data_IF_282704467236
#
_entry.id   IF_282704467236
#
_cell.length_a   1.000
_cell.length_b   1.000
_cell.length_c   1.000
_cell.angle_alpha   90.00
_cell.angle_beta   90.00
_cell.angle_gamma   90.00
#
_symmetry.space_group_name_H-M   'P 1'
#
loop_
_entity.id
_entity.type
_entity.pdbx_description
1 polymer ?
#
# COMPACT_ATOMS: atom_id res chain seq x y z
N UNK A 1 -30.70 1.15 -16.57
CA UNK A 1 -30.64 1.41 -15.57
C UNK A 1 -29.19 0.78 -15.71
N UNK A 2 -28.19 1.59 -15.83
CA UNK A 2 -26.58 1.45 -15.34
C UNK A 2 -26.33 1.00 -13.85
N UNK A 3 -25.81 0.04 -14.03
CA UNK A 3 -25.11 -1.06 -12.75
C UNK A 3 -23.91 0.03 -12.26
N UNK A 4 -23.89 0.51 -10.97
CA UNK A 4 -23.17 1.09 -10.11
C UNK A 4 -22.01 0.39 -10.54
N UNK A 5 -21.48 0.11 -11.25
CA UNK A 5 -19.74 -0.82 -10.92
C UNK A 5 -19.04 0.20 -10.06
N UNK A 6 -19.23 -0.97 -8.41
CA UNK A 6 -18.95 -0.94 -7.09
C UNK A 6 -17.17 -0.64 -7.97
N UNK A 7 -16.68 0.73 -7.51
CA UNK A 7 -15.24 0.74 -7.76
C UNK A 7 -14.66 -0.62 -6.61
N UNK A 8 -13.98 -1.57 -7.25
CA UNK A 8 -13.11 -2.46 -6.25
C UNK A 8 -12.46 -1.52 -5.35
N UNK A 9 -12.75 -1.89 -4.16
CA UNK A 9 -11.45 -1.14 -2.68
C UNK A 9 -10.45 -2.37 -2.69
N UNK A 10 -9.07 -1.78 -2.89
CA UNK A 10 -7.86 -3.22 -3.02
C UNK A 10 -6.84 -2.40 -1.86
N UNK A 11 -6.26 -3.15 -1.15
CA UNK A 11 -5.55 -3.14 -0.81
C UNK A 11 -4.30 -3.96 -1.19
N UNK A 12 -2.74 -3.16 -2.13
CA UNK A 12 -1.93 -4.29 -2.47
C UNK A 12 -0.26 -3.79 -1.36
N UNK A 13 -0.42 -5.18 -0.98
CA UNK A 13 1.09 -4.88 -0.55
C UNK A 13 2.30 -5.31 -0.86
N UNK A 14 3.38 -4.59 -1.48
CA UNK A 14 4.74 -5.08 -2.38
C UNK A 14 5.41 -5.16 -0.70
N UNK A 15 6.14 -6.42 -1.17
CA UNK A 15 6.79 -6.46 0.07
C UNK A 15 7.28 -8.02 0.27
N UNK A 16 8.57 -8.01 0.77
CA UNK A 16 9.05 -9.12 0.59
C UNK A 16 9.38 -9.79 1.98
N UNK A 17 8.55 -8.85 3.29
CA UNK A 17 8.55 -9.28 4.56
C UNK A 17 7.26 -9.93 4.99
N UNK A 18 7.43 -11.23 4.96
CA UNK A 18 5.76 -12.40 4.88
C UNK A 18 5.44 -12.09 6.63
N UNK A 19 6.16 -11.23 7.67
CA UNK A 19 5.44 -10.83 9.12
C UNK A 19 4.23 -9.59 8.31
N UNK A 20 4.62 -8.81 7.64
CA UNK A 20 3.88 -7.92 7.23
C UNK A 20 2.62 -8.01 7.23
N UNK A 21 2.53 -8.59 5.87
CA UNK A 21 1.65 -9.67 5.04
C UNK A 21 0.53 -9.76 6.44
N UNK A 22 0.43 -10.81 7.42
CA UNK A 22 -0.70 -10.93 8.27
C UNK A 22 -1.44 -9.56 8.90
N UNK A 23 -0.80 -8.74 9.67
CA UNK A 23 -1.40 -7.40 10.18
C UNK A 23 -2.03 -7.05 8.83
N UNK A 24 -1.07 -6.29 7.73
CA UNK A 24 -2.03 -5.68 6.38
C UNK A 24 -3.04 -6.22 6.18
N UNK A 25 -3.66 -7.58 5.55
CA UNK A 25 -4.76 -8.09 5.35
C UNK A 25 -5.64 -8.20 6.56
N UNK A 26 -5.54 -8.36 7.81
CA UNK A 26 -6.48 -8.11 9.05
C UNK A 26 -6.84 -6.86 8.51
N UNK A 27 -6.02 -5.92 8.58
CA UNK A 27 -6.42 -4.28 8.44
C UNK A 27 -7.60 -4.06 7.01
N UNK A 28 -7.42 -4.65 6.54
CA UNK A 28 -7.89 -4.69 5.05
C UNK A 28 -9.25 -5.33 5.20
N UNK A 29 -9.52 -6.24 5.46
CA UNK A 29 -10.40 -7.52 5.49
C UNK A 29 -11.30 -6.89 6.57
N UNK A 30 -11.04 -6.43 8.01
CA UNK A 30 -11.54 -5.09 8.57
C UNK A 30 -12.70 -4.48 8.33
N UNK A 31 -11.91 -3.87 7.56
CA UNK A 31 -12.91 -2.56 6.58
C UNK A 31 -13.75 -2.94 5.34
N UNK A 32 -13.50 -3.97 4.75
CA UNK A 32 -14.06 -4.83 3.61
C UNK A 32 -13.37 -4.53 2.24
N UNK A 33 -12.26 -4.15 2.66
CA UNK A 33 -11.41 -4.17 1.28
C UNK A 33 -11.13 -5.55 0.55
N UNK A 34 -10.46 -6.12 -0.38
CA UNK A 34 -9.71 -6.98 -1.17
C UNK A 34 -8.31 -6.67 -0.42
N UNK A 35 -7.60 -7.71 -0.14
CA UNK A 35 -6.27 -8.05 -0.10
C UNK A 35 -5.37 -8.76 -1.08
N UNK A 36 -4.52 -7.80 -1.78
CA UNK A 36 -3.41 -8.85 -2.62
C UNK A 36 -2.56 -8.80 -2.40
N UNK A 37 -1.48 -9.59 -1.99
CA UNK A 37 0.29 -9.61 -1.40
C UNK A 37 0.65 -9.64 -3.19
N UNK A 38 1.73 -9.22 -3.48
CA UNK A 38 2.15 -8.94 -5.03
C UNK A 38 3.35 -8.81 -5.19
N UNK A 39 4.45 -9.74 -6.04
CA UNK A 39 5.42 -9.31 -6.09
C UNK A 39 5.89 -8.23 -6.65
N UNK A 40 7.05 -7.15 -5.99
CA UNK A 40 7.27 -5.85 -6.56
C UNK A 40 7.66 -6.27 -8.42
N UNK A 41 7.86 -7.37 -8.13
CA UNK A 41 8.39 -7.17 -9.90
C UNK A 41 7.90 -7.51 -11.02
N UNK A 42 6.37 -7.58 -10.61
CA UNK A 42 5.17 -7.70 -11.10
C UNK A 42 3.95 -6.29 -11.62
N UNK A 43 4.57 -5.48 -10.59
CA UNK A 43 3.85 -4.40 -10.49
C UNK A 43 3.52 -4.19 -12.05
N UNK A 44 4.25 -3.72 -12.81
CA UNK A 44 3.62 -3.86 -14.29
C UNK A 44 2.71 -4.04 -14.81
N UNK A 45 2.05 -5.49 -14.73
CA UNK A 45 1.54 -6.33 -15.03
C UNK A 45 0.27 -6.20 -14.09
N UNK A 46 0.25 -6.14 -12.89
CA UNK A 46 -0.76 -5.97 -12.30
C UNK A 46 -2.19 -5.50 -12.91
N UNK A 47 -3.12 -5.92 -13.48
CA UNK A 47 -4.72 -5.20 -13.00
C UNK A 47 -5.65 -4.67 -12.19
N UNK A 48 -5.19 -3.46 -11.39
CA UNK A 48 -5.89 -3.57 -10.65
C UNK A 48 -6.90 -2.28 -10.97
N UNK A 49 -8.59 -2.26 -10.90
CA UNK A 49 -9.09 -1.09 -10.84
C UNK A 49 -9.83 -0.41 -9.68
N UNK A 50 -10.02 0.81 -9.86
CA UNK A 50 -10.71 1.45 -8.74
C UNK A 50 -10.00 1.89 -7.71
N UNK A 51 -10.02 1.87 -6.18
CA UNK A 51 -9.58 2.72 -5.41
C UNK A 51 -8.26 1.95 -5.00
N UNK A 52 -7.25 2.21 -5.03
CA UNK A 52 -6.09 1.24 -4.33
C UNK A 52 -5.20 2.03 -3.65
N UNK A 53 -4.90 1.08 -1.99
CA UNK A 53 -4.01 1.76 -1.12
C UNK A 53 -2.57 0.45 -1.40
N UNK A 54 -1.87 1.06 -1.53
CA UNK A 54 -0.55 -0.14 -2.30
C UNK A 54 0.41 0.88 -1.35
N UNK A 55 1.21 -0.27 -0.20
CA UNK A 55 1.55 -0.50 0.69
C UNK A 55 3.12 -1.14 0.40
N UNK A 56 4.10 -0.20 0.99
CA UNK A 56 5.71 -0.66 0.75
C UNK A 56 6.50 -1.46 1.51
N UNK A 57 6.95 -2.30 1.99
CA UNK A 57 8.13 -2.46 3.16
C UNK A 57 9.06 -1.73 2.61
N UNK A 58 9.49 -0.54 2.70
CA UNK A 58 10.72 0.41 2.64
C UNK A 58 11.97 0.14 3.22
N UNK A 59 12.15 -0.67 4.12
CA UNK A 59 13.69 -1.52 4.47
C UNK A 59 13.77 -2.48 3.90
N UNK A 60 12.67 -3.70 3.23
CA UNK A 60 13.12 -4.77 2.06
C UNK A 60 13.35 -4.43 1.33
N UNK A 61 12.33 -3.30 0.37
CA UNK A 61 12.88 -2.77 -0.77
C UNK A 61 13.78 -1.51 -1.25
N UNK A 62 13.96 -1.30 0.24
CA UNK A 62 15.12 -0.41 -0.54
C UNK A 62 14.80 0.81 -1.47
N UNK A 63 15.69 0.60 -2.60
CA UNK A 63 15.63 1.79 -3.64
C UNK A 63 14.77 0.77 -4.90
N UNK A 64 14.28 0.06 -4.75
CA UNK A 64 13.32 -0.74 -5.95
C UNK A 64 11.80 0.03 -5.23
N UNK A 65 11.89 0.78 -4.53
CA UNK A 65 10.25 1.90 -3.71
C UNK A 65 10.71 2.69 -5.22
N UNK A 66 11.23 3.41 -5.65
CA UNK A 66 11.03 4.29 -6.57
C UNK A 66 10.40 3.85 -7.66
N UNK A 67 10.59 3.48 -8.70
CA UNK A 67 10.19 2.51 -9.77
C UNK A 67 8.59 2.46 -9.06
N UNK A 68 8.78 1.63 -8.13
CA UNK A 68 7.22 1.05 -8.31
C UNK A 68 6.30 2.33 -7.36
N UNK A 69 6.97 3.37 -7.08
CA UNK A 69 6.08 4.02 -6.77
C UNK A 69 5.73 5.26 -7.50
N UNK A 70 6.57 5.29 -8.91
CA UNK A 70 6.51 5.74 -9.77
C UNK A 70 5.38 5.41 -11.00
N UNK A 71 5.43 3.83 -10.85
CA UNK A 71 4.46 3.11 -11.71
C UNK A 71 3.12 3.35 -11.69
N UNK A 72 3.38 3.19 -10.41
CA UNK A 72 1.99 3.16 -9.59
C UNK A 72 1.13 4.23 -9.57
N UNK A 73 1.68 5.66 -9.82
CA UNK A 73 1.35 7.03 -9.64
C UNK A 73 0.89 7.29 -11.18
N UNK A 74 1.66 6.62 -12.53
CA UNK A 74 0.98 7.31 -13.88
C UNK A 74 0.15 6.08 -14.15
N UNK A 75 -0.85 5.18 -13.34
CA UNK A 75 -1.56 5.11 -13.50
C UNK A 75 -3.09 5.51 -13.16
N UNK A 76 -4.14 5.48 -14.09
CA UNK A 76 -5.01 6.25 -14.60
C UNK A 76 -5.92 6.11 -12.43
N UNK A 77 -5.70 4.67 -12.28
CA UNK A 77 -6.27 4.74 -11.05
C UNK A 77 -6.20 5.36 -9.83
N UNK A 78 -6.77 6.03 -8.79
CA UNK A 78 -6.16 6.74 -7.71
C UNK A 78 -5.93 5.60 -6.66
N UNK A 79 -4.54 6.30 -6.55
CA UNK A 79 -3.68 5.35 -5.64
C UNK A 79 -3.16 6.12 -5.01
N UNK A 80 -3.48 5.35 -3.36
CA UNK A 80 -2.62 6.40 -2.20
C UNK A 80 -1.66 5.32 -1.94
N UNK A 81 -0.14 5.96 -1.50
CA UNK A 81 0.98 4.99 -1.69
C UNK A 81 1.17 5.36 0.04
N UNK A 82 1.22 4.25 0.47
CA UNK A 82 1.86 4.05 1.91
C UNK A 82 2.89 2.88 2.34
N UNK A 83 3.58 3.59 2.86
CA UNK A 83 5.43 3.20 2.81
C UNK A 83 5.09 2.68 4.55
N UNK A 84 5.77 1.48 5.11
CA UNK A 84 5.91 0.92 6.48
C UNK A 84 7.39 0.98 6.61
N UNK A 85 7.65 1.64 7.72
CA UNK A 85 9.21 1.68 8.43
C UNK A 85 9.29 1.51 10.03
N UNK A 86 10.38 1.01 10.46
CA UNK A 86 10.79 0.77 11.62
C UNK A 86 10.93 2.33 12.29
N UNK A 87 10.94 2.01 13.61
CA UNK A 87 11.32 3.56 14.32
C UNK A 87 12.99 3.79 14.12
N UNK A 88 13.85 2.45 14.15
CA UNK A 88 15.24 2.88 14.31
C UNK A 88 15.49 3.08 12.72
N UNK A 89 14.99 2.88 11.37
CA UNK A 89 15.36 2.92 10.16
C UNK A 89 14.97 4.50 9.67
N UNK A 90 16.11 5.17 10.19
CA UNK A 90 15.68 6.47 9.22
C UNK A 90 16.16 6.49 7.85
N UNK A 91 16.67 5.73 7.35
CA UNK A 91 16.87 5.62 5.86
C UNK A 91 15.64 5.22 5.45
N UNK A 92 15.10 4.24 6.04
CA UNK A 92 13.63 3.74 5.21
C UNK A 92 12.89 4.61 5.13
N UNK A 93 12.88 5.27 6.26
CA UNK A 93 11.61 6.91 5.94
C UNK A 93 12.11 7.99 5.25
N UNK A 94 13.54 8.33 5.52
CA UNK A 94 13.86 9.44 4.20
C UNK A 94 13.57 8.19 2.47
N UNK A 95 14.15 7.32 2.55
CA UNK A 95 13.40 6.53 1.38
C UNK A 95 11.99 6.78 0.69
N UNK A 96 10.93 6.59 2.12
CA UNK A 96 9.63 6.70 1.46
C UNK A 96 9.36 7.88 1.24
N UNK A 97 9.95 9.33 1.52
CA UNK A 97 9.81 10.37 1.70
C UNK A 97 10.34 10.75 0.18
N UNK A 98 11.54 10.27 -0.35
CA UNK A 98 12.01 10.68 -1.46
C UNK A 98 11.20 9.75 -2.80
N UNK A 99 10.54 9.07 -2.20
CA UNK A 99 9.74 8.22 -3.32
C UNK A 99 8.37 8.89 -3.68
N UNK A 100 8.24 9.41 -2.87
CA UNK A 100 6.74 10.31 -2.98
C UNK A 100 5.30 9.32 -2.41
N UNK A 101 5.89 8.65 -1.26
CA UNK A 101 4.49 7.63 -0.48
C UNK A 101 3.91 8.75 0.05
N UNK A 102 2.48 8.86 0.26
CA UNK A 102 1.63 9.71 0.85
C UNK A 102 1.79 9.54 2.21
N UNK A 103 1.56 8.99 2.88
CA UNK A 103 1.58 8.66 4.31
C UNK A 103 3.26 7.34 4.71
N UNK A 104 3.51 7.37 5.47
CA UNK A 104 4.35 6.46 6.51
C UNK A 104 3.72 6.36 7.43
N UNK A 105 3.60 4.67 7.97
CA UNK A 105 3.06 3.61 9.28
C UNK A 105 4.27 3.26 9.44
N UNK A 106 4.51 3.31 10.72
CA UNK A 106 5.22 2.49 11.69
C UNK A 106 4.78 1.28 11.87
N UNK A 107 6.25 0.36 11.64
CA UNK A 107 5.41 -1.20 11.85
C UNK A 107 4.84 -1.62 13.37
N UNK A 108 5.55 -1.02 14.46
CA UNK A 108 4.32 -1.45 15.65
C UNK A 108 3.15 -1.03 15.73
N UNK A 109 2.90 0.14 14.83
CA UNK A 109 1.16 0.44 14.92
C UNK A 109 0.67 0.53 13.29
N UNK A 110 1.35 -0.07 12.76
CA UNK A 110 1.15 -0.15 11.05
C UNK A 110 -0.54 -1.00 10.61
N UNK A 111 -0.89 -2.21 11.75
CA UNK A 111 -2.32 -1.94 11.85
C UNK A 111 -3.58 -1.69 12.16
N UNK A 112 -3.43 -0.75 13.08
CA UNK A 112 -4.39 0.05 13.74
C UNK A 112 -4.16 1.60 12.50
N UNK A 113 -3.44 1.80 12.26
CA UNK A 113 -3.60 3.13 11.58
C UNK A 113 -3.65 2.56 10.05
N UNK A 114 -3.24 1.64 9.57
CA UNK A 114 -3.56 1.34 8.37
C UNK A 114 -5.29 1.18 8.51
N UNK A 115 -6.00 0.41 9.47
CA UNK A 115 -7.35 0.55 8.89
C UNK A 115 -8.04 1.76 9.37
N UNK A 116 -7.77 3.03 10.45
CA UNK A 116 -8.01 4.17 10.16
C UNK A 116 -7.85 4.59 8.36
N UNK A 117 -6.62 4.45 8.19
CA UNK A 117 -6.62 5.24 6.71
C UNK A 117 -7.61 4.56 5.75
N UNK A 118 -7.82 3.50 6.12
CA UNK A 118 -8.68 2.62 5.52
C UNK A 118 -10.06 3.10 5.27
N UNK A 119 -10.65 3.47 6.48
CA UNK A 119 -12.05 3.67 6.79
C UNK A 119 -12.16 5.09 6.58
N UNK A 120 -10.67 5.90 6.56
CA UNK A 120 -11.05 7.31 5.77
C UNK A 120 -11.70 7.53 4.28
N UNK A 121 -11.26 5.87 3.86
CA UNK A 121 -11.56 6.21 2.47
C UNK A 121 -13.04 5.35 2.02
N UNK A 122 -13.70 4.88 3.18
CA UNK A 122 -15.67 4.53 2.94
C UNK A 122 -16.37 5.45 3.57
N UNK A 123 -16.42 6.73 4.14
CA UNK A 123 -16.86 7.59 4.43
C UNK A 123 -16.99 8.86 3.45
#
# INVERSE_FOLDING_TARGET
MTENKSSEKIVVYLGKDLFLSGPIRQAALSEGWTFRQEDPGKVAALSLEGTIVAVFDLSALKDEVFPLSETLRRRKEKTTLVGISFHTDQDSLRRGQQAGVDKILHRSRMGPDLKMLLHEHVS
#
